data_IF_849587536752
#
_entry.id   IF_849587536752
#
_cell.length_a   1.000
_cell.length_b   1.000
_cell.length_c   1.000
_cell.angle_alpha   90.00
_cell.angle_beta   90.00
_cell.angle_gamma   90.00
#
_symmetry.space_group_name_H-M   'P 1'
#
loop_
_entity.id
_entity.type
_entity.pdbx_description
1 polymer ?
#
# COMPACT_ATOMS: atom_id res chain seq x y z
N UNK A 1 10.85 -15.79 -21.29
CA UNK A 1 11.13 -15.38 -19.76
C UNK A 1 11.23 -14.30 -19.31
N UNK A 2 10.30 -14.56 -18.36
CA UNK A 2 9.98 -12.32 -18.05
C UNK A 2 10.84 -12.88 -16.01
N UNK A 3 11.64 -11.75 -15.82
CA UNK A 3 12.30 -11.48 -14.82
C UNK A 3 12.19 -10.03 -14.38
N UNK A 4 11.91 -10.32 -12.83
CA UNK A 4 11.31 -8.59 -12.35
C UNK A 4 12.48 -8.61 -11.02
N UNK A 5 13.26 -7.87 -10.46
CA UNK A 5 14.06 -7.73 -9.34
C UNK A 5 13.61 -5.98 -9.06
N UNK A 6 13.60 -5.90 -7.67
CA UNK A 6 13.32 -4.43 -6.59
C UNK A 6 14.10 -5.22 -5.32
N UNK A 7 14.01 -3.89 -4.64
CA UNK A 7 13.90 -4.19 -3.03
C UNK A 7 13.31 -3.08 -2.34
N UNK A 8 12.70 -3.35 -1.33
CA UNK A 8 11.89 -2.40 -0.38
C UNK A 8 13.07 -1.27 0.61
N UNK A 9 12.76 0.21 0.76
CA UNK A 9 13.13 1.15 1.37
C UNK A 9 11.93 1.05 2.42
N UNK A 10 12.40 1.13 3.30
CA UNK A 10 11.78 1.57 4.77
C UNK A 10 11.56 4.10 4.38
N UNK A 11 10.31 4.12 4.42
CA UNK A 11 10.46 5.58 3.94
C UNK A 11 9.59 6.69 5.26
N UNK A 12 8.94 5.72 5.96
CA UNK A 12 8.11 6.32 6.90
C UNK A 12 7.39 5.66 7.78
N UNK A 13 7.00 6.04 9.33
CA UNK A 13 6.09 5.64 10.18
C UNK A 13 4.38 5.99 10.02
N UNK A 14 3.45 5.12 9.86
CA UNK A 14 1.86 5.82 9.91
C UNK A 14 1.31 5.54 10.69
N UNK A 15 0.97 6.17 11.58
CA UNK A 15 0.35 6.68 13.19
C UNK A 15 -1.04 7.45 12.57
N UNK A 16 -1.67 7.65 13.42
CA UNK A 16 -2.88 8.34 13.80
C UNK A 16 -2.59 9.76 14.60
N UNK A 17 -3.15 11.01 13.70
CA UNK A 17 -2.98 11.83 14.56
C UNK A 17 -4.03 11.82 15.82
N UNK A 18 -4.36 13.05 16.15
CA UNK A 18 -4.98 13.41 17.35
C UNK A 18 -6.54 13.53 16.96
N UNK A 19 -6.62 13.61 15.58
CA UNK A 19 -8.31 13.98 15.20
C UNK A 19 -8.05 12.33 14.17
N UNK A 20 -7.67 11.23 15.01
CA UNK A 20 -8.09 10.23 14.44
C UNK A 20 -7.96 9.77 13.20
N UNK A 21 -7.17 10.58 11.75
CA UNK A 21 -6.94 10.59 10.70
C UNK A 21 -4.93 9.25 10.45
N UNK A 22 -4.93 9.04 9.70
CA UNK A 22 -3.62 8.04 8.83
C UNK A 22 -2.41 9.70 8.89
N UNK A 23 -1.91 9.12 9.14
CA UNK A 23 -0.56 10.10 9.13
C UNK A 23 0.32 9.51 8.88
N UNK A 24 1.28 10.36 8.00
CA UNK A 24 2.54 9.40 7.57
C UNK A 24 3.63 10.74 7.69
N UNK A 25 4.78 10.05 8.04
CA UNK A 25 5.94 10.74 8.09
C UNK A 25 6.22 12.09 7.42
N UNK A 26 7.61 12.99 7.00
CA UNK A 26 7.80 13.31 6.18
C UNK A 26 8.05 12.87 4.50
N UNK A 27 7.77 13.25 3.85
CA UNK A 27 7.60 12.91 2.04
C UNK A 27 8.19 13.27 1.45
N UNK A 28 8.92 14.39 1.83
CA UNK A 28 10.03 15.26 1.17
C UNK A 28 10.21 14.79 0.01
N UNK A 29 11.44 13.61 0.50
CA UNK A 29 12.25 12.85 -0.12
C UNK A 29 11.67 11.56 -0.87
N UNK A 30 10.19 11.80 -1.10
CA UNK A 30 9.65 10.99 -1.78
C UNK A 30 9.49 11.28 -3.48
N UNK A 31 9.37 10.32 -4.24
CA UNK A 31 9.82 10.13 -5.43
C UNK A 31 7.88 9.56 -5.58
N UNK A 32 7.77 10.81 -6.83
CA UNK A 32 5.96 11.64 -7.05
C UNK A 32 5.57 9.92 -7.92
N UNK A 33 6.35 9.12 -8.83
CA UNK A 33 5.97 8.12 -9.44
C UNK A 33 6.08 6.77 -8.78
N UNK A 34 5.61 5.88 -8.36
CA UNK A 34 6.32 4.64 -7.46
C UNK A 34 5.20 3.65 -7.28
N UNK A 35 5.73 2.20 -6.55
CA UNK A 35 5.25 1.48 -5.53
C UNK A 35 5.30 1.80 -4.20
N UNK A 36 4.73 1.04 -3.03
CA UNK A 36 4.78 0.96 -2.67
C UNK A 36 4.15 0.44 -1.37
N UNK A 37 4.41 -0.41 -0.29
CA UNK A 37 3.99 -0.78 0.84
C UNK A 37 3.84 -0.16 2.23
N UNK A 38 2.37 -1.06 2.57
CA UNK A 38 2.46 -0.63 4.34
C UNK A 38 2.59 -1.85 4.61
N UNK A 39 3.09 -2.34 5.73
CA UNK A 39 3.19 -3.25 6.41
C UNK A 39 2.45 -2.94 8.31
N UNK A 40 1.36 -3.47 8.23
CA UNK A 40 0.71 -3.53 9.18
C UNK A 40 0.09 -4.71 10.20
N UNK A 41 -0.12 -4.91 11.38
CA UNK A 41 -1.30 -5.74 11.53
C UNK A 41 -2.39 -6.09 12.21
N UNK A 42 -3.18 -6.89 10.90
CA UNK A 42 -4.50 -6.51 11.40
C UNK A 42 -5.20 -7.43 12.23
N UNK A 43 -6.15 -6.63 13.09
CA UNK A 43 -6.42 -7.90 14.36
C UNK A 43 -7.03 -9.35 14.34
N UNK A 44 -7.34 -9.36 13.10
CA UNK A 44 -8.33 -11.03 12.75
C UNK A 44 -7.30 -11.90 11.69
N UNK A 45 -6.52 -10.87 10.96
CA UNK A 45 -5.56 -11.45 9.99
C UNK A 45 -4.33 -11.11 10.46
N UNK A 46 -3.42 -11.00 11.58
CA UNK A 46 -2.39 -11.09 11.79
C UNK A 46 -1.36 -10.07 11.07
N UNK A 47 -0.24 -10.37 10.75
CA UNK A 47 0.51 -9.52 9.92
C UNK A 47 -0.27 -9.46 8.67
N UNK A 48 0.29 -8.18 7.75
CA UNK A 48 -0.78 -8.41 6.86
C UNK A 48 -0.36 -7.14 5.95
N UNK A 49 -0.07 -6.84 4.52
CA UNK A 49 0.89 -5.74 3.84
C UNK A 49 -0.46 -5.26 2.76
N UNK A 50 -0.19 -4.00 2.54
CA UNK A 50 -0.48 -3.39 1.98
C UNK A 50 -0.11 -3.02 0.57
N UNK A 51 -0.19 -3.07 -1.15
CA UNK A 51 0.70 -2.70 -1.79
C UNK A 51 -0.14 -1.82 -2.57
N UNK A 52 0.23 -0.76 -3.08
CA UNK A 52 -0.08 -0.48 -4.08
C UNK A 52 0.77 0.75 -5.19
N UNK A 53 0.50 0.84 -6.26
CA UNK A 53 0.76 2.16 -7.35
C UNK A 53 0.32 3.69 -6.99
N UNK A 54 1.70 4.42 -7.72
CA UNK A 54 0.29 5.94 -8.24
C UNK A 54 1.29 6.77 -8.87
N UNK A 55 1.40 6.93 -9.86
CA UNK A 55 1.89 8.42 -10.62
C UNK A 55 2.36 9.63 -9.54
N UNK A 56 1.38 9.75 -8.16
CA UNK A 56 1.86 10.47 -7.29
C UNK A 56 1.82 10.24 -5.85
N UNK A 57 2.53 9.41 -5.65
CA UNK A 57 2.16 8.79 -3.91
C UNK A 57 2.12 9.85 -3.08
N UNK A 58 2.60 11.25 -2.61
CA UNK A 58 2.61 12.51 -2.04
C UNK A 58 0.52 12.56 -1.76
N UNK A 59 0.38 12.62 -3.36
CA UNK A 59 -0.90 13.11 -3.32
C UNK A 59 -1.54 11.35 -3.14
N UNK A 60 -1.46 10.49 -3.69
CA UNK A 60 -2.20 9.68 -2.92
C UNK A 60 -2.59 9.60 -1.28
N UNK A 61 -1.25 9.32 -0.92
CA UNK A 61 -1.13 9.15 0.86
C UNK A 61 -2.12 10.52 1.13
N UNK A 62 -1.89 11.68 0.90
CA UNK A 62 -2.61 12.57 1.17
C UNK A 62 -4.25 12.48 0.77
N UNK A 63 -4.50 11.53 -0.38
CA UNK A 63 -6.10 11.15 -0.34
C UNK A 63 -6.32 10.26 0.56
N UNK A 64 -5.56 9.44 1.02
CA UNK A 64 -5.05 8.38 2.20
C UNK A 64 -5.76 8.57 3.82
N UNK A 65 -5.30 9.93 4.07
CA UNK A 65 -5.44 10.91 4.91
C UNK A 65 -6.91 11.39 5.15
N UNK A 66 -6.98 12.20 3.67
CA UNK A 66 -8.51 12.50 3.90
C UNK A 66 -9.96 12.00 4.00
N UNK A 67 -9.49 10.65 3.39
CA UNK A 67 -10.49 9.58 3.00
C UNK A 67 -11.54 10.43 2.16
N UNK A 68 -11.14 10.98 1.05
CA UNK A 68 -12.07 12.01 0.18
C UNK A 68 -12.79 11.51 -1.22
N UNK A 69 -12.00 10.43 -1.80
CA UNK A 69 -12.45 9.45 -2.73
C UNK A 69 -13.03 7.95 -2.57
N UNK A 70 -13.64 7.78 -3.43
CA UNK A 70 -14.31 6.16 -3.37
C UNK A 70 -13.56 5.14 -2.80
N UNK A 71 -12.09 5.22 -3.52
CA UNK A 71 -11.15 4.03 -3.69
C UNK A 71 -10.25 4.36 -2.86
N UNK A 72 -9.80 6.02 -1.84
CA UNK A 72 -8.64 6.20 -1.23
C UNK A 72 -9.46 5.69 0.71
N UNK A 73 -10.77 6.57 0.36
CA UNK A 73 -11.94 5.83 1.56
C UNK A 73 -11.58 4.19 2.34
N UNK A 74 -11.80 3.29 1.51
CA UNK A 74 -11.48 2.04 2.03
C UNK A 74 -10.52 1.88 2.97
N UNK A 75 -9.10 2.59 1.92
CA UNK A 75 -7.47 1.87 2.74
C UNK A 75 -7.60 3.16 4.21
N UNK A 76 -8.56 4.59 3.65
CA UNK A 76 -8.51 5.38 4.96
C UNK A 76 -8.75 4.72 6.35
N UNK A 77 -10.32 3.64 5.73
CA UNK A 77 -10.80 3.02 6.93
C UNK A 77 -10.09 1.86 7.86
N UNK A 78 -9.10 1.32 6.58
CA UNK A 78 -8.16 0.23 7.02
C UNK A 78 -7.23 0.87 7.76
N UNK A 79 -6.64 1.72 7.22
CA UNK A 79 -5.39 2.37 8.08
C UNK A 79 -5.72 2.80 9.67
N UNK A 80 -7.14 3.32 9.43
CA UNK A 80 -7.57 4.05 11.15
C UNK A 80 -8.18 3.17 11.58
N UNK A 81 -8.91 1.72 11.21
CA UNK A 81 -9.05 0.83 12.42
C UNK A 81 -7.64 0.06 12.71
N UNK A 82 -7.13 -0.54 11.96
CA UNK A 82 -5.35 -1.23 12.51
C UNK A 82 -5.10 -0.10 13.29
N UNK A 83 -4.48 1.08 12.90
CA UNK A 83 -3.44 1.71 13.73
C UNK A 83 -4.54 1.90 15.23
N UNK A 84 -5.63 2.10 15.19
CA UNK A 84 -6.17 2.70 16.49
C UNK A 84 -5.58 1.51 17.72
N UNK A 85 -5.75 0.05 17.27
CA UNK A 85 -5.40 -0.71 18.08
C UNK A 85 -3.87 -1.48 17.57
N UNK A 86 -3.28 -0.92 17.15
CA UNK A 86 -1.55 -1.46 16.99
C UNK A 86 -0.71 0.15 17.40
N UNK A 87 -0.98 1.49 17.58
CA UNK A 87 -0.60 2.43 17.63
C UNK A 87 0.46 2.85 16.67
N UNK A 88 1.40 1.83 15.51
CA UNK A 88 2.10 2.16 13.91
C UNK A 88 2.05 1.20 13.20
N UNK A 89 2.07 1.87 12.31
CA UNK A 89 2.29 1.04 10.76
C UNK A 89 4.19 1.76 9.83
N UNK A 90 4.68 0.14 9.48
CA UNK A 90 5.59 1.18 8.53
C UNK A 90 5.16 0.95 7.02
N UNK A 91 6.21 2.31 6.42
CA UNK A 91 5.85 2.32 5.01
C UNK A 91 6.86 2.26 4.24
N UNK A 92 7.15 1.59 2.95
CA UNK A 92 7.96 1.22 2.20
C UNK A 92 7.93 1.67 0.96
N UNK A 93 8.92 2.15 -0.06
CA UNK A 93 8.63 2.30 -1.15
C UNK A 93 9.60 0.99 -1.77
N UNK A 94 9.66 0.76 -3.37
CA UNK A 94 10.14 -0.01 -4.25
C UNK A 94 11.93 0.88 -4.77
N UNK A 95 12.39 0.21 -5.01
CA UNK A 95 13.63 1.10 -5.15
C UNK A 95 14.52 -0.46 -6.04
N UNK A 96 15.64 0.17 -7.19
CA UNK A 96 16.31 -0.70 -7.67
C UNK A 96 15.35 -1.41 -8.38
N UNK A 97 14.90 -1.25 -9.44
CA UNK A 97 14.12 -2.03 -10.06
C UNK A 97 14.32 -2.61 -11.46
N UNK A 98 14.43 -3.53 -11.82
CA UNK A 98 14.82 -4.14 -12.90
C UNK A 98 13.95 -5.23 -13.76
N UNK A 99 13.94 -4.77 -14.52
CA UNK A 99 12.98 -5.85 -15.93
C UNK A 99 14.14 -6.54 -17.42
N UNK A 100 13.62 -7.64 -16.79
CA UNK A 100 14.45 -8.88 -18.14
C UNK A 100 13.59 -9.19 -18.56
N UNK A 101 13.37 -9.26 -20.31
CA UNK A 101 12.26 -9.99 -21.26
C UNK A 101 13.21 -10.49 -21.87
N UNK A 102 13.26 -11.89 -22.26
CA UNK A 102 14.33 -12.75 -22.72
C UNK A 102 15.32 -12.57 -22.97
N UNK A 103 16.00 -12.23 -21.35
CA UNK A 103 17.60 -12.01 -21.04
C UNK A 103 17.63 -10.59 -21.24
N UNK A 104 17.16 -9.51 -22.07
CA UNK A 104 17.00 -8.58 -22.41
C UNK A 104 16.56 -7.03 -21.19
N UNK A 105 17.74 -6.59 -20.55
CA UNK A 105 17.37 -5.33 -19.51
C UNK A 105 16.35 -4.56 -20.33
N UNK A 106 14.90 -4.19 -19.48
CA UNK A 106 14.42 -2.93 -20.01
C UNK A 106 14.45 -1.80 -19.64
N UNK A 107 14.59 -0.50 -19.87
CA UNK A 107 14.19 1.03 -18.76
C UNK A 107 13.21 1.08 -18.54
N UNK A 108 12.89 0.85 -17.38
CA UNK A 108 11.67 0.93 -16.31
C UNK A 108 11.37 2.54 -16.13
N UNK A 109 10.39 2.41 -16.43
CA UNK A 109 10.10 3.86 -16.10
C UNK A 109 8.48 4.05 -15.52
N UNK A 110 8.70 4.71 -13.96
CA UNK A 110 7.82 4.64 -13.76
C UNK A 110 6.46 5.69 -13.40
N UNK A 111 7.03 6.29 -13.98
CA UNK A 111 5.73 7.58 -14.95
C UNK A 111 4.73 7.03 -15.69
N UNK A 112 5.47 5.46 -16.60
CA UNK A 112 4.36 4.95 -17.22
C UNK A 112 3.77 3.82 -16.43
N UNK A 113 2.40 4.00 -16.44
CA UNK A 113 1.14 3.10 -15.73
C UNK A 113 1.74 1.37 -16.10
N UNK A 114 2.22 1.00 -17.03
CA UNK A 114 2.38 -0.30 -17.07
C UNK A 114 3.21 -0.95 -16.74
N UNK A 115 4.67 -0.19 -16.40
CA UNK A 115 5.30 -0.90 -15.66
C UNK A 115 5.17 -0.30 -14.16
N UNK A 116 4.35 0.31 -13.78
CA UNK A 116 3.63 0.58 -12.48
C UNK A 116 3.23 -0.84 -11.95
N UNK A 117 2.00 -1.14 -12.72
CA UNK A 117 1.19 -2.44 -12.98
C UNK A 117 1.88 -4.04 -12.57
N UNK A 118 2.67 -3.17 -13.48
CA UNK A 118 3.58 -4.97 -13.87
C UNK A 118 4.64 -5.41 -12.35
N UNK A 119 5.04 -4.28 -11.61
CA UNK A 119 5.87 -4.33 -10.55
C UNK A 119 4.74 -4.39 -9.74
N UNK A 120 3.40 -3.62 -9.64
CA UNK A 120 2.74 -4.03 -8.13
C UNK A 120 2.44 -5.47 -8.11
N UNK A 121 1.87 -5.88 -9.64
CA UNK A 121 1.42 -7.00 -9.98
C UNK A 121 2.39 -8.10 -8.89
N UNK A 122 3.81 -8.29 -9.88
CA UNK A 122 5.05 -8.85 -9.69
C UNK A 122 5.29 -8.84 -7.88
N UNK A 123 4.96 -7.85 -7.10
CA UNK A 123 5.14 -7.38 -6.07
C UNK A 123 3.68 -8.61 -4.83
N UNK A 124 2.86 -8.30 -5.37
CA UNK A 124 1.83 -8.71 -4.65
C UNK A 124 1.93 -10.21 -5.07
N UNK A 125 2.30 -11.18 -6.40
CA UNK A 125 2.18 -12.21 -5.98
C UNK A 125 3.53 -12.93 -5.68
N UNK A 126 4.73 -11.97 -4.99
CA UNK A 126 6.07 -12.23 -4.42
C UNK A 126 6.08 -12.47 -3.07
N UNK A 127 4.74 -11.77 -2.75
CA UNK A 127 4.36 -11.82 -1.47
C UNK A 127 3.78 -12.94 -0.72
N UNK A 128 2.60 -13.23 -1.74
CA UNK A 128 1.58 -14.22 -1.78
C UNK A 128 2.51 -15.74 -1.60
N UNK A 129 3.34 -15.75 -2.28
CA UNK A 129 4.39 -16.70 -2.61
C UNK A 129 5.01 -17.16 -0.95
N UNK A 130 5.32 -16.12 -0.46
CA UNK A 130 6.33 -15.92 1.07
C UNK A 130 5.18 -16.42 1.77
N UNK A 131 3.71 -16.83 1.48
CA UNK A 131 2.74 -16.26 2.68
C UNK A 131 2.53 -15.69 3.06
N UNK A 132 2.49 -14.40 2.80
CA UNK A 132 2.14 -13.31 3.21
C UNK A 132 0.39 -12.88 2.99
N UNK A 133 -0.26 -12.18 3.94
CA UNK A 133 -1.53 -11.73 3.99
C UNK A 133 -1.74 -10.27 3.07
N UNK A 134 -1.72 -10.03 1.74
CA UNK A 134 -1.96 -9.43 0.74
C UNK A 134 -3.45 -8.44 0.72
N UNK A 135 -3.14 -7.14 1.49
CA UNK A 135 -4.45 -6.35 0.83
C UNK A 135 -4.54 -5.47 0.25
N UNK A 136 -4.74 -5.96 -1.77
CA UNK A 136 -4.68 -5.07 -2.42
C UNK A 136 -5.85 -3.89 -2.66
N UNK A 137 -6.12 -3.34 -3.93
CA UNK A 137 -7.46 -2.67 -3.96
C UNK A 137 -8.33 -3.46 -4.37
N UNK A 138 -8.29 -4.64 -4.79
CA UNK A 138 -9.03 -5.70 -5.45
C UNK A 138 -9.80 -6.43 -3.74
N UNK A 139 -8.65 -6.51 -3.16
CA UNK A 139 -8.75 -7.71 -2.07
C UNK A 139 -9.62 -6.92 -0.82
N UNK A 140 -9.20 -5.51 -0.74
CA UNK A 140 -9.89 -4.42 0.40
C UNK A 140 -11.52 -4.95 0.25
N UNK A 141 -11.71 -4.83 -0.81
CA UNK A 141 -13.10 -5.14 -1.13
C UNK A 141 -13.83 -6.15 -0.34
N UNK A 142 -13.10 -7.57 -0.41
CA UNK A 142 -14.20 -8.66 -0.60
C UNK A 142 -13.50 -8.95 0.85
N UNK A 143 -12.31 -8.67 2.08
CA UNK A 143 -11.97 -9.09 3.11
C UNK A 143 -12.60 -8.06 3.83
N UNK A 144 -12.65 -6.74 3.49
CA UNK A 144 -13.54 -6.29 4.52
C UNK A 144 -14.90 -6.24 5.00
N UNK A 145 -15.21 -6.53 3.95
CA UNK A 145 -16.89 -6.93 4.41
C UNK A 145 -17.44 -7.87 4.81
N UNK A 146 -15.96 -8.74 5.11
CA UNK A 146 -16.08 -10.54 5.89
C UNK A 146 -15.75 -9.83 7.56
N UNK A 147 -15.00 -8.85 7.41
CA UNK A 147 -14.49 -9.05 8.67
C UNK A 147 -14.70 -7.70 9.48
N UNK A 148 -15.89 -6.85 9.34
CA UNK A 148 -16.91 -5.97 9.99
C UNK A 148 -16.20 -5.25 10.62
N UNK A 149 -15.11 -3.92 9.72
CA UNK A 149 -14.56 -2.75 10.01
C UNK A 149 -15.60 -1.40 9.92
N UNK A 150 -17.27 -1.88 10.06
CA UNK A 150 -18.01 -1.03 10.32
C UNK A 150 -18.21 -1.11 11.80
N UNK A 151 -17.29 -0.16 12.79
CA UNK A 151 -18.03 0.11 14.23
C UNK A 151 -19.19 0.04 13.99
N UNK A 152 -19.39 -0.77 15.02
CA UNK A 152 -20.93 -0.94 15.68
C UNK A 152 -21.39 1.04 16.26
N UNK A 153 -21.69 1.75 15.58
CA UNK A 153 -22.21 3.38 16.04
C UNK A 153 -21.74 4.12 14.89
N UNK A 154 -22.42 5.23 14.23
CA UNK A 154 -24.08 5.42 14.67
C UNK A 154 -24.30 5.75 12.99
N UNK A 155 -25.38 5.21 12.91
CA UNK A 155 -26.68 5.70 11.72
C UNK A 155 -27.45 6.02 12.73
N UNK A 156 -27.51 7.79 12.56
CA UNK A 156 -28.29 8.42 12.85
C UNK A 156 -29.13 9.16 11.66
#
# INVERSE_FOLDING_TARGET
>A
MIEIKYNWEPISNISLSLDGKPTFGDLSSLQLAGIYKFDLTCTQLGPCIYIGESKNIKNRWGNYRLGAAQTAYKVHHVLKSVLRRQGVGAAHRMIDLELKIHGITRDVKLEDKDFRLLFETSAIEDARSQGLIVLSRQTLIDRLLEYDVLDGGEVT
#
